data_IF_572330793820
#
_entry.id   IF_572330793820
#
_cell.length_a   1.000
_cell.length_b   1.000
_cell.length_c   1.000
_cell.angle_alpha   90.00
_cell.angle_beta   90.00
_cell.angle_gamma   90.00
#
_symmetry.space_group_name_H-M   'P 1'
#
loop_
_entity.id
_entity.type
_entity.pdbx_description
1 polymer ?
#
# COMPACT_ATOMS: atom_id res chain seq x y z
N UNK A 1 -32.33 20.59 8.01
CA UNK A 1 -33.02 20.21 9.13
C UNK A 1 -33.39 21.21 10.39
N UNK A 2 -32.31 21.15 10.65
CA UNK A 2 -32.66 22.67 11.65
C UNK A 2 -32.48 24.27 11.58
N UNK A 3 -31.99 24.12 10.10
CA UNK A 3 -32.04 25.64 9.79
C UNK A 3 -33.75 25.42 9.38
N UNK A 4 -34.37 24.77 8.60
CA UNK A 4 -35.71 24.46 8.05
C UNK A 4 -36.53 24.71 9.26
N UNK A 5 -36.46 24.34 10.46
CA UNK A 5 -37.19 24.61 11.57
C UNK A 5 -37.39 26.01 12.15
N UNK A 6 -36.39 26.75 12.23
CA UNK A 6 -36.01 28.01 12.69
C UNK A 6 -36.69 28.97 11.77
N UNK A 7 -36.73 28.77 10.06
CA UNK A 7 -36.62 29.12 9.47
C UNK A 7 -38.91 29.43 9.02
N UNK A 8 -39.21 28.22 9.70
CA UNK A 8 -40.61 27.86 9.48
C UNK A 8 -41.25 28.60 10.46
N UNK A 9 -40.38 28.62 11.90
CA UNK A 9 -40.83 29.34 13.01
C UNK A 9 -41.25 30.78 12.95
N UNK A 10 -40.14 31.39 12.30
CA UNK A 10 -40.44 32.70 11.50
C UNK A 10 -41.64 33.73 10.32
N UNK A 11 -41.92 32.28 9.69
CA UNK A 11 -42.62 33.19 8.26
C UNK A 11 -44.16 32.36 8.94
N UNK A 12 -44.54 33.12 9.59
CA UNK A 12 -46.05 32.42 9.89
C UNK A 12 -47.04 33.32 9.06
N UNK A 13 -46.92 32.04 8.26
CA UNK A 13 -48.48 32.52 6.90
C UNK A 13 -49.74 33.21 8.13
N UNK A 14 -50.09 34.48 7.84
CA UNK A 14 -51.65 34.83 8.54
C UNK A 14 -52.15 34.94 6.62
N UNK A 15 -52.59 33.85 6.64
CA UNK A 15 -53.92 33.41 6.28
C UNK A 15 -54.94 32.50 5.77
N UNK A 16 -55.93 32.88 6.81
CA UNK A 16 -57.53 31.80 7.08
C UNK A 16 -58.24 32.21 8.00
N UNK A 17 -59.25 33.32 7.87
CA UNK A 17 -60.24 33.83 8.20
C UNK A 17 -61.52 33.05 8.39
N UNK A 18 -62.05 32.47 9.52
CA UNK A 18 -62.98 32.45 10.03
C UNK A 18 -63.42 32.61 11.49
N UNK A 19 -64.58 34.01 11.60
CA UNK A 19 -65.30 34.37 12.64
C UNK A 19 -65.29 33.25 13.62
N UNK A 20 -65.15 34.25 15.35
CA UNK A 20 -66.56 34.03 15.84
C UNK A 20 -65.55 34.50 17.28
N UNK A 21 -66.51 35.46 17.65
CA UNK A 21 -66.30 36.01 18.98
C UNK A 21 -66.21 35.37 20.55
N UNK A 22 -64.85 35.96 21.21
CA UNK A 22 -65.18 35.95 22.93
C UNK A 22 -64.46 36.76 23.39
N UNK A 23 -64.09 37.97 23.85
CA UNK A 23 -63.27 38.54 24.41
C UNK A 23 -63.07 38.25 25.87
N UNK A 24 -61.71 38.34 25.80
CA UNK A 24 -61.79 37.94 27.42
C UNK A 24 -60.20 37.62 27.94
N UNK A 25 -59.06 38.33 28.34
CA UNK A 25 -57.93 37.80 29.05
C UNK A 25 -56.72 37.58 27.96
N UNK A 26 -56.35 38.71 27.78
CA UNK A 26 -54.54 38.76 27.70
C UNK A 26 -53.32 37.52 27.12
N UNK A 27 -53.41 37.25 25.85
CA UNK A 27 -51.94 37.51 25.60
C UNK A 27 -50.60 37.56 26.28
N UNK A 28 -50.60 36.49 26.58
CA UNK A 28 -49.21 36.13 27.26
C UNK A 28 -48.59 35.32 26.14
N UNK A 29 -49.24 35.11 24.95
CA UNK A 29 -48.41 34.66 23.83
C UNK A 29 -47.96 35.19 22.71
N UNK A 30 -48.45 36.27 22.52
CA UNK A 30 -48.00 37.22 21.80
C UNK A 30 -46.41 38.47 22.10
N UNK A 31 -46.03 38.01 23.29
CA UNK A 31 -45.20 39.18 23.48
C UNK A 31 -43.72 38.73 23.34
N UNK A 32 -43.24 37.84 22.99
CA UNK A 32 -41.83 37.02 22.67
C UNK A 32 -41.87 37.78 21.08
N UNK A 33 -42.81 38.24 20.80
CA UNK A 33 -42.54 38.45 19.15
C UNK A 33 -42.28 39.93 19.20
N UNK A 34 -42.90 40.76 20.00
CA UNK A 34 -42.78 42.21 20.22
C UNK A 34 -41.44 43.07 21.17
N UNK A 35 -40.89 41.86 21.35
CA UNK A 35 -39.81 42.86 21.79
C UNK A 35 -38.21 43.22 20.85
N UNK A 36 -38.59 44.54 20.45
CA UNK A 36 -37.23 45.07 19.65
C UNK A 36 -35.85 44.77 19.45
N UNK A 37 -35.74 44.65 20.87
CA UNK A 37 -34.44 43.77 20.91
C UNK A 37 -33.72 42.65 20.45
N UNK A 38 -34.96 41.29 21.38
CA UNK A 38 -35.47 40.12 20.51
C UNK A 38 -35.14 40.08 19.26
N UNK A 39 -35.70 41.12 18.47
CA UNK A 39 -35.80 40.47 17.23
C UNK A 39 -34.85 41.24 16.28
N UNK A 40 -34.57 42.52 16.94
CA UNK A 40 -32.25 42.33 16.69
C UNK A 40 -31.68 41.64 16.59
N UNK A 41 -31.70 41.06 17.43
CA UNK A 41 -30.92 39.75 18.30
C UNK A 41 -30.65 38.29 17.29
N UNK A 42 -31.77 38.17 16.81
CA UNK A 42 -32.08 36.94 15.58
C UNK A 42 -31.57 36.63 14.96
N UNK A 43 -31.01 38.08 13.52
CA UNK A 43 -30.19 37.92 12.64
C UNK A 43 -28.56 37.32 12.97
N UNK A 44 -28.26 38.49 14.27
CA UNK A 44 -27.17 37.88 15.12
C UNK A 44 -26.75 36.18 15.56
N UNK A 45 -27.89 35.73 15.50
CA UNK A 45 -28.28 34.31 16.44
C UNK A 45 -27.60 33.66 15.47
N UNK A 46 -28.75 33.95 13.76
CA UNK A 46 -28.67 33.16 12.64
C UNK A 46 -27.08 33.26 12.29
N UNK A 47 -26.71 34.21 11.97
CA UNK A 47 -24.98 34.63 11.67
C UNK A 47 -23.79 33.69 12.28
N UNK A 48 -24.09 33.85 14.09
CA UNK A 48 -23.42 32.73 14.51
C UNK A 48 -23.42 31.18 14.81
N UNK A 49 -24.90 30.80 14.39
CA UNK A 49 -25.05 29.43 13.84
C UNK A 49 -24.43 29.24 12.79
N UNK A 50 -24.55 29.96 11.69
CA UNK A 50 -23.86 29.68 10.24
C UNK A 50 -22.34 29.46 10.51
N UNK A 51 -21.88 30.61 11.59
CA UNK A 51 -20.29 30.49 11.62
C UNK A 51 -19.77 29.62 12.23
N UNK A 52 -20.75 29.15 13.35
CA UNK A 52 -20.67 27.53 14.11
C UNK A 52 -20.68 26.10 13.47
N UNK A 53 -21.49 26.25 12.18
CA UNK A 53 -21.56 25.18 11.31
C UNK A 53 -20.61 25.06 10.16
N UNK A 54 -20.09 26.37 9.78
CA UNK A 54 -18.94 26.40 8.91
C UNK A 54 -17.86 26.05 9.28
N UNK A 55 -17.68 26.49 10.64
CA UNK A 55 -15.99 26.15 11.42
C UNK A 55 -16.36 24.70 11.88
N UNK A 56 -17.32 24.15 12.15
CA UNK A 56 -17.55 22.56 12.08
C UNK A 56 -16.83 21.91 11.09
N UNK A 57 -17.67 22.20 10.01
CA UNK A 57 -17.31 21.87 8.80
C UNK A 57 -16.21 21.64 8.50
N UNK A 58 -15.05 22.89 8.38
CA UNK A 58 -13.70 23.05 8.34
C UNK A 58 -12.99 22.20 9.17
N UNK A 59 -13.13 22.29 10.43
CA UNK A 59 -12.56 20.84 11.42
C UNK A 59 -12.57 19.41 11.10
N UNK A 60 -13.83 19.26 10.35
CA UNK A 60 -13.96 17.67 10.06
C UNK A 60 -13.14 17.43 8.68
N UNK A 61 -12.99 18.48 7.77
CA UNK A 61 -12.03 18.72 6.75
C UNK A 61 -11.08 18.38 6.79
N UNK A 62 -10.65 19.31 7.70
CA UNK A 62 -9.16 19.12 8.24
C UNK A 62 -8.31 17.73 8.75
N UNK A 63 -8.95 17.50 9.68
CA UNK A 63 -9.31 16.29 10.73
C UNK A 63 -9.28 15.16 9.54
N UNK A 64 -10.07 15.00 8.33
CA UNK A 64 -9.99 13.63 7.34
C UNK A 64 -8.66 13.81 6.60
N UNK A 65 -8.49 15.23 6.07
CA UNK A 65 -7.15 15.44 5.43
C UNK A 65 -5.69 14.63 6.71
N UNK A 66 -5.85 15.39 7.86
CA UNK A 66 -4.58 14.52 9.19
C UNK A 66 -5.06 13.27 9.34
N UNK A 67 -6.17 12.57 9.17
CA UNK A 67 -6.19 11.25 9.19
C UNK A 67 -5.41 10.20 8.01
N UNK A 68 -6.38 10.93 6.42
CA UNK A 68 -5.76 10.40 5.30
C UNK A 68 -4.21 10.37 5.63
N UNK A 69 -3.29 11.48 5.99
CA UNK A 69 -2.35 11.79 5.94
C UNK A 69 -1.60 10.69 6.37
N UNK A 70 -1.53 10.33 8.04
CA UNK A 70 -1.41 9.55 8.73
C UNK A 70 -1.21 8.25 8.25
N UNK A 71 -2.13 7.97 7.99
CA UNK A 71 -2.78 6.42 6.85
C UNK A 71 -1.72 5.83 6.08
N UNK A 72 -1.21 7.07 5.00
CA UNK A 72 -0.57 7.33 4.11
C UNK A 72 0.90 7.01 4.27
N UNK A 73 1.54 8.12 5.35
CA UNK A 73 2.60 7.72 6.15
C UNK A 73 3.05 6.76 6.97
N UNK A 74 1.87 5.79 7.58
CA UNK A 74 2.06 4.55 8.01
C UNK A 74 2.18 3.42 6.80
N UNK A 75 1.64 3.55 5.70
CA UNK A 75 1.40 2.51 4.42
C UNK A 75 2.84 2.63 4.03
N UNK A 76 3.52 3.69 3.87
CA UNK A 76 4.90 4.02 3.22
C UNK A 76 5.94 3.46 4.11
N UNK A 77 5.60 3.46 5.47
CA UNK A 77 6.26 3.05 6.38
C UNK A 77 7.03 1.53 6.43
N UNK A 78 5.55 1.23 6.18
CA UNK A 78 5.40 -0.83 6.31
C UNK A 78 6.11 -1.32 4.80
N UNK A 79 6.00 -0.32 3.49
CA UNK A 79 6.23 -0.80 2.11
C UNK A 79 7.91 -1.12 2.36
N UNK A 80 8.34 0.57 3.04
CA UNK A 80 9.73 0.73 3.10
C UNK A 80 10.48 -0.39 4.05
N UNK A 81 9.77 -1.05 4.58
CA UNK A 81 10.65 -1.95 5.39
C UNK A 81 10.68 -3.09 4.89
N UNK A 82 9.35 -3.70 4.23
CA UNK A 82 9.13 -5.06 3.78
C UNK A 82 10.38 -4.51 2.74
N UNK A 83 10.44 -3.49 2.20
CA UNK A 83 11.58 -3.71 0.82
C UNK A 83 12.92 -3.78 0.85
N UNK A 84 13.41 -3.18 2.05
CA UNK A 84 14.36 -2.96 2.69
C UNK A 84 14.54 -4.49 3.44
N UNK A 85 14.08 -5.29 4.13
CA UNK A 85 14.22 -6.83 4.24
C UNK A 85 15.05 -7.61 2.75
N UNK A 86 14.11 -7.15 2.05
CA UNK A 86 14.19 -8.06 0.42
C UNK A 86 15.65 -7.37 0.22
N UNK A 87 15.78 -6.05 -0.43
CA UNK A 87 16.93 -5.88 -0.14
C UNK A 87 18.36 -6.21 0.70
N UNK A 88 17.92 -5.83 1.72
CA UNK A 88 19.31 -6.95 2.75
C UNK A 88 19.54 -8.69 2.96
N UNK A 89 18.38 -9.16 1.99
CA UNK A 89 18.49 -10.49 1.98
C UNK A 89 19.19 -10.91 0.22
N UNK A 90 18.88 -9.57 -0.64
CA UNK A 90 19.37 -10.26 -2.06
C UNK A 90 21.16 -9.80 -1.89
N UNK A 91 21.68 -8.27 -1.06
CA UNK A 91 22.58 -8.63 -0.69
C UNK A 91 23.51 -9.41 -0.31
N UNK A 92 22.98 -10.00 0.80
CA UNK A 92 23.81 -10.90 1.25
C UNK A 92 23.95 -12.32 0.47
N UNK A 93 22.50 -12.53 0.20
CA UNK A 93 22.79 -13.70 -0.53
C UNK A 93 23.93 -13.80 -1.71
N UNK A 94 23.93 -12.55 -2.71
CA UNK A 94 25.14 -12.29 -3.45
C UNK A 94 26.57 -12.50 -3.45
N UNK A 95 26.62 -11.66 -2.56
CA UNK A 95 27.60 -11.96 -1.47
C UNK A 95 28.23 -13.51 -0.95
N UNK A 96 27.29 -13.96 -0.43
CA UNK A 96 27.78 -15.24 -0.82
C UNK A 96 27.68 -16.00 -1.38
N UNK A 97 26.57 -16.31 -2.36
CA UNK A 97 27.11 -16.44 -4.30
C UNK A 97 28.12 -16.22 -4.78
N UNK A 98 29.15 -15.03 -4.86
CA UNK A 98 30.26 -14.84 -5.42
C UNK A 98 31.55 -15.36 -4.57
N UNK A 99 31.29 -15.40 -3.17
CA UNK A 99 32.19 -16.11 -2.57
C UNK A 99 32.29 -18.09 -2.55
N UNK A 100 31.40 -18.50 -2.74
CA UNK A 100 31.27 -19.79 -2.98
C UNK A 100 30.84 -20.54 -3.83
N UNK A 101 30.35 -20.09 -4.84
CA UNK A 101 29.62 -20.74 -6.07
C UNK A 101 30.19 -19.91 -7.40
N UNK A 102 31.52 -19.95 -7.23
CA UNK A 102 32.92 -20.05 -8.61
C UNK A 102 33.22 -21.50 -9.26
N UNK A 103 32.60 -22.22 -8.53
CA UNK A 103 32.86 -23.73 -9.20
C UNK A 103 32.29 -24.75 -9.82
N UNK A 104 32.59 -25.30 -10.88
CA UNK A 104 31.96 -26.25 -11.75
C UNK A 104 32.15 -27.58 -12.07
N UNK A 105 32.97 -28.02 -10.97
CA UNK A 105 33.35 -29.56 -10.78
C UNK A 105 34.35 -29.89 -12.09
N UNK A 106 35.46 -30.66 -11.42
CA UNK A 106 36.51 -31.20 -12.08
C UNK A 106 36.05 -32.79 -12.49
N UNK A 107 34.84 -33.92 -11.79
CA UNK A 107 34.43 -34.95 -12.01
C UNK A 107 32.86 -34.81 -12.68
N UNK A 108 32.30 -36.10 -12.58
CA UNK A 108 30.62 -35.93 -12.92
C UNK A 108 30.24 -35.72 -11.34
N UNK A 109 30.94 -37.10 -10.71
CA UNK A 109 30.61 -36.79 -8.96
C UNK A 109 30.17 -35.35 -8.44
N UNK A 110 31.42 -34.32 -8.68
CA UNK A 110 31.82 -33.49 -7.78
C UNK A 110 30.88 -32.31 -8.80
N UNK A 111 30.30 -32.39 -9.99
CA UNK A 111 29.63 -31.39 -10.68
C UNK A 111 28.15 -31.77 -10.72
N UNK A 112 27.77 -33.01 -10.27
CA UNK A 112 26.57 -33.10 -9.79
C UNK A 112 26.19 -32.88 -8.31
N UNK A 113 27.13 -33.10 -7.39
CA UNK A 113 27.21 -32.74 -5.84
C UNK A 113 26.62 -31.03 -6.24
N UNK A 114 27.59 -29.99 -6.95
CA UNK A 114 27.79 -28.64 -6.81
C UNK A 114 26.23 -28.55 -7.59
N UNK A 115 25.86 -29.52 -8.58
CA UNK A 115 24.42 -28.75 -8.86
C UNK A 115 23.36 -29.32 -8.27
N UNK A 116 23.02 -30.50 -6.82
CA UNK A 116 22.26 -31.02 -6.25
C UNK A 116 22.12 -29.56 -5.61
N UNK A 117 23.67 -28.68 -4.73
CA UNK A 117 23.26 -27.68 -3.35
C UNK A 117 23.30 -26.60 -4.24
N UNK A 118 23.10 -26.48 -5.54
CA UNK A 118 22.87 -25.01 -6.30
C UNK A 118 21.20 -25.20 -6.20
N UNK A 119 20.69 -26.35 -6.70
CA UNK A 119 19.32 -26.68 -7.06
C UNK A 119 18.68 -26.48 -5.95
N UNK A 120 18.93 -26.74 -4.30
CA UNK A 120 18.61 -26.63 -3.08
C UNK A 120 18.53 -24.63 -2.42
N UNK A 121 19.56 -24.48 -2.69
CA UNK A 121 19.25 -22.83 -2.80
C UNK A 121 18.94 -22.11 -3.56
N UNK A 122 18.55 -22.49 -4.82
CA UNK A 122 17.25 -22.05 -5.89
C UNK A 122 16.00 -22.03 -5.57
N UNK A 123 15.57 -23.30 -4.87
CA UNK A 123 14.48 -23.77 -4.34
C UNK A 123 13.96 -22.85 -3.05
N UNK A 124 14.98 -22.57 -2.21
CA UNK A 124 14.84 -21.86 -1.34
C UNK A 124 14.52 -20.80 -1.36
N UNK A 125 14.89 -20.11 -2.49
CA UNK A 125 15.00 -18.45 -3.20
C UNK A 125 13.55 -18.03 -3.58
N UNK A 126 12.25 -19.04 -3.68
CA UNK A 126 11.31 -19.13 -4.22
C UNK A 126 10.37 -18.50 -3.46
N UNK A 127 10.49 -18.56 -1.80
CA UNK A 127 9.95 -17.70 -1.47
C UNK A 127 10.07 -15.97 -1.21
N UNK A 128 11.47 -15.50 -1.80
CA UNK A 128 11.46 -14.58 -1.92
C UNK A 128 11.10 -13.98 -3.48
N UNK A 129 11.15 -14.60 -4.04
CA UNK A 129 10.24 -14.10 -5.53
C UNK A 129 8.72 -14.00 -5.09
N UNK A 130 8.63 -15.11 -4.58
CA UNK A 130 6.69 -14.44 -4.03
C UNK A 130 6.36 -13.31 -3.52
N UNK A 131 7.53 -12.85 -2.38
CA UNK A 131 7.47 -11.61 -1.31
C UNK A 131 7.87 -10.39 -1.82
N UNK A 132 8.31 -10.36 -2.78
CA UNK A 132 9.09 -9.54 -3.98
C UNK A 132 7.57 -8.98 -4.66
N UNK A 133 7.00 -10.29 -5.70
CA UNK A 133 5.77 -9.58 -5.85
C UNK A 133 4.63 -9.03 -5.66
N UNK A 134 4.56 -9.70 -3.93
CA UNK A 134 3.53 -9.34 -3.22
C UNK A 134 3.56 -7.58 -2.63
N UNK A 135 5.17 -7.14 -2.25
CA UNK A 135 5.27 -5.95 -2.62
C UNK A 135 5.04 -4.79 -3.79
N UNK A 136 5.18 -5.65 -4.68
CA UNK A 136 5.17 -4.68 -5.96
C UNK A 136 3.49 -4.61 -6.18
N UNK A 137 2.81 -5.43 -5.86
CA UNK A 137 1.13 -5.93 -6.06
C UNK A 137 0.87 -3.97 -5.08
N UNK A 138 1.34 -4.28 -3.71
CA UNK A 138 1.15 -3.07 -2.91
C UNK A 138 1.69 -1.59 -3.30
N UNK A 139 2.43 -1.96 -3.86
CA UNK A 139 3.44 -0.23 -4.11
C UNK A 139 2.72 0.37 -5.67
N UNK A 140 1.96 -0.79 -6.70
CA UNK A 140 0.63 0.01 -7.10
C UNK A 140 -0.35 -0.04 -7.10
N UNK A 141 -0.75 -0.67 -6.01
CA UNK A 141 -2.03 0.22 -5.27
C UNK A 141 -2.16 1.47 -5.17
N UNK A 142 -0.66 1.81 -3.81
CA UNK A 142 -0.26 3.20 -3.59
C UNK A 142 -0.28 4.18 -4.73
N UNK A 143 0.61 3.69 -5.65
CA UNK A 143 0.29 4.56 -7.01
C UNK A 143 -1.16 5.27 -7.35
N UNK A 144 -1.91 3.80 -7.41
CA UNK A 144 -2.98 3.90 -8.09
C UNK A 144 -4.13 4.78 -7.39
N UNK A 145 -4.04 4.78 -6.01
CA UNK A 145 -4.74 5.31 -5.35
C UNK A 145 -4.04 7.02 -4.99
N UNK A 146 -3.27 7.35 -5.69
CA UNK A 146 -2.46 8.53 -5.82
C UNK A 146 -2.21 8.76 -4.21
N UNK A 147 -1.46 8.33 -3.79
CA UNK A 147 -0.55 8.26 -2.44
C UNK A 147 0.57 9.59 -2.90
N UNK A 148 0.49 10.46 -1.65
CA UNK A 148 1.47 11.54 -1.78
C UNK A 148 2.85 11.30 -2.56
N UNK A 149 3.47 10.16 -1.82
CA UNK A 149 4.61 9.84 -2.41
C UNK A 149 5.06 8.66 -3.60
N UNK A 150 3.62 8.37 -4.00
CA UNK A 150 3.54 8.01 -5.39
C UNK A 150 4.86 7.66 -6.17
N UNK A 151 5.53 8.95 -6.58
CA UNK A 151 6.71 9.15 -7.02
C UNK A 151 8.36 8.31 -6.30
N UNK A 152 8.27 8.27 -5.51
CA UNK A 152 9.17 7.22 -4.20
C UNK A 152 8.72 6.31 -4.25
N UNK A 153 7.44 5.39 -3.95
CA UNK A 153 7.16 4.09 -3.99
C UNK A 153 8.02 3.71 -5.30
N UNK A 154 7.37 4.05 -6.71
CA UNK A 154 7.55 3.81 -8.18
C UNK A 154 9.19 3.81 -8.32
N UNK A 155 10.00 4.58 -7.45
CA UNK A 155 11.77 4.56 -7.56
C UNK A 155 11.95 2.82 -6.85
N UNK A 156 11.75 3.10 -5.21
CA UNK A 156 12.11 2.09 -5.04
C UNK A 156 11.38 0.73 -4.99
N UNK A 157 10.44 0.73 -5.54
CA UNK A 157 10.06 -0.83 -6.15
C UNK A 157 10.11 -0.79 -7.49
N UNK A 158 10.22 -0.16 -8.58
CA UNK A 158 10.93 -0.67 -9.97
C UNK A 158 12.82 -1.13 -9.14
N UNK A 159 13.41 -0.45 -8.27
CA UNK A 159 14.63 -0.83 -8.07
C UNK A 159 14.47 -2.21 -7.18
N UNK A 160 13.78 -2.68 -6.54
CA UNK A 160 13.99 -3.72 -6.16
C UNK A 160 13.70 -5.11 -7.09
N UNK A 161 12.48 -5.16 -7.74
CA UNK A 161 12.06 -5.61 -8.75
C UNK A 161 13.57 -6.09 -10.05
N UNK A 162 14.48 -4.29 -10.08
CA UNK A 162 15.57 -4.82 -11.06
C UNK A 162 16.73 -5.48 -10.33
N UNK A 163 16.56 -5.42 -8.96
CA UNK A 163 18.09 -5.95 -8.24
C UNK A 163 17.35 -7.10 -8.10
N UNK A 164 16.33 -7.59 -7.89
CA UNK A 164 16.10 -8.82 -7.59
C UNK A 164 16.17 -9.68 -9.15
N UNK A 165 16.11 -9.22 -10.48
CA UNK A 165 16.15 -9.77 -11.83
C UNK A 165 17.47 -10.02 -11.80
N UNK A 166 18.33 -9.12 -11.59
CA UNK A 166 19.69 -8.93 -11.95
C UNK A 166 20.28 -10.94 -10.90
N UNK A 167 20.23 -10.56 -9.85
CA UNK A 167 19.96 -12.07 -9.20
C UNK A 167 19.85 -13.28 -9.53
N UNK A 168 18.86 -13.19 -10.01
CA UNK A 168 18.32 -14.74 -10.53
C UNK A 168 18.64 -14.55 -11.98
N UNK A 169 18.67 -13.52 -12.48
CA UNK A 169 19.73 -14.09 -14.21
C UNK A 169 21.08 -14.36 -13.97
N UNK A 170 21.72 -14.16 -12.44
CA UNK A 170 23.10 -15.05 -12.46
C UNK A 170 22.60 -16.42 -11.45
N UNK A 171 21.63 -16.58 -11.03
CA UNK A 171 21.51 -18.25 -10.67
C UNK A 171 21.43 -19.24 -11.94
N UNK A 172 19.99 -18.29 -12.93
CA UNK A 172 19.90 -19.08 -13.92
C UNK A 172 20.83 -19.47 -14.85
N UNK A 173 22.00 -18.08 -15.47
CA UNK A 173 23.18 -18.77 -16.17
C UNK A 173 23.97 -19.89 -15.20
N UNK A 174 24.33 -19.88 -14.11
CA UNK A 174 24.75 -20.68 -13.30
C UNK A 174 24.33 -21.83 -13.16
N UNK A 175 23.14 -22.25 -13.09
CA UNK A 175 22.04 -23.67 -13.83
C UNK A 175 22.70 -24.49 -14.50
N UNK A 176 22.85 -23.20 -16.14
CA UNK A 176 22.77 -23.84 -17.27
C UNK A 176 24.83 -24.32 -17.07
N UNK A 177 25.32 -23.48 -16.72
CA UNK A 177 27.17 -23.81 -16.66
C UNK A 177 27.14 -25.06 -16.18
N UNK A 178 26.65 -25.61 -14.58
CA UNK A 178 26.71 -26.68 -13.98
C UNK A 178 25.94 -27.88 -14.82
N UNK A 179 24.86 -27.46 -15.25
CA UNK A 179 24.22 -28.97 -16.06
C UNK A 179 24.87 -28.55 -17.42
N UNK A 180 25.21 -28.05 -17.76
CA UNK A 180 26.98 -28.36 -19.12
C UNK A 180 27.97 -29.28 -18.80
N UNK A 181 28.31 -28.79 -16.97
CA UNK A 181 29.74 -29.05 -16.55
C UNK A 181 29.28 -30.55 -16.22
N UNK A 182 27.91 -31.26 -15.77
CA UNK A 182 27.54 -32.48 -15.47
C UNK A 182 27.32 -33.43 -16.71
N UNK A 183 26.91 -32.49 -17.40
CA UNK A 183 26.27 -33.03 -18.54
C UNK A 183 28.40 -33.66 -20.20
N UNK A 184 28.92 -32.73 -19.36
CA UNK A 184 30.16 -33.22 -20.12
C UNK A 184 30.99 -34.22 -19.61
N UNK A 185 31.03 -34.18 -18.05
CA UNK A 185 32.01 -35.36 -17.57
C UNK A 185 31.49 -36.72 -17.49
N UNK A 186 29.93 -36.58 -17.52
CA UNK A 186 28.74 -38.02 -17.99
C UNK A 186 29.57 -38.15 -19.15
N UNK A 187 29.66 -37.83 -20.50
CA UNK A 187 29.90 -38.35 -21.27
C UNK A 187 31.16 -38.58 -22.03
N UNK A 188 31.82 -38.09 -21.09
CA UNK A 188 33.64 -38.46 -21.30
C UNK A 188 33.82 -39.45 -20.48
N UNK A 189 33.33 -39.80 -19.19
CA UNK A 189 33.56 -40.98 -18.68
C UNK A 189 32.83 -41.99 -19.51
N UNK A 190 31.54 -41.92 -19.84
CA UNK A 190 31.20 -43.17 -21.06
C UNK A 190 32.31 -43.39 -22.23
N UNK A 191 32.73 -42.59 -23.09
CA UNK A 191 33.31 -42.76 -24.06
C UNK A 191 34.80 -43.55 -23.24
N UNK A 192 35.51 -43.10 -22.56
CA UNK A 192 36.71 -43.85 -21.61
C UNK A 192 36.25 -45.03 -21.29
N UNK A 193 35.16 -45.40 -20.87
CA UNK A 193 34.39 -47.02 -20.82
C UNK A 193 34.27 -47.65 -21.24
N UNK A 194 33.93 -46.84 -22.64
CA UNK A 194 33.68 -47.64 -23.89
C UNK A 194 34.66 -47.93 -24.76
N UNK A 195 36.04 -47.20 -24.59
CA UNK A 195 37.44 -47.34 -25.24
C UNK A 195 37.86 -48.61 -24.12
N UNK A 196 37.76 -48.56 -23.23
CA UNK A 196 38.87 -49.72 -22.29
C UNK A 196 38.47 -51.36 -22.76
N UNK A 197 38.82 -52.00 -23.53
CA UNK A 197 38.06 -53.20 -23.69
C UNK A 197 38.57 -54.16 -22.75
N UNK A 198 37.93 -54.93 -22.13
CA UNK A 198 38.01 -56.61 -21.48
C UNK A 198 38.91 -56.52 -21.64
N UNK A 199 40.48 -56.00 -20.86
CA UNK A 199 41.79 -57.41 -20.93
C UNK A 199 41.41 -58.71 -20.70
N UNK A 200 41.59 -59.57 -21.37
CA UNK A 200 40.92 -60.95 -21.72
C UNK A 200 42.02 -61.61 -20.85
#
# INVERSE_FOLDING_TARGET
>A
MLMTNIQELLSGDANSGYDSGYSGRDSEASSVVANPDLQASVPQILQNLEAIHTSQQHLLQLWHHKKLKLDQCFQLRLFEQDCEKMFDWICHNRDVFLMNYVEIGHSYKLAKELQEEHNHFTMSSMNVYVNINRILTVASRLIESSHYAAQHIRTVASRLDRTWKEFAAGLDERTAVLALSVLFHHKAEQVIKKKSPKAT
#
